data_IF_561679938167
#
_entry.id   IF_561679938167
#
_cell.length_a   1.000
_cell.length_b   1.000
_cell.length_c   1.000
_cell.angle_alpha   90.00
_cell.angle_beta   90.00
_cell.angle_gamma   90.00
#
_symmetry.space_group_name_H-M   'P 1'
#
loop_
_entity.id
_entity.type
_entity.pdbx_description
1 polymer ?
#
# COMPACT_ATOMS: atom_id res chain seq x y z
N UNK A 1 7.01 9.61 8.07
CA UNK A 1 6.84 8.46 7.61
C UNK A 1 5.51 7.61 8.16
N UNK A 2 5.22 6.75 7.15
CA UNK A 2 3.95 6.39 6.92
C UNK A 2 4.14 5.14 6.10
N UNK A 3 2.49 4.31 6.61
CA UNK A 3 2.39 3.08 5.21
C UNK A 3 3.45 2.25 5.52
N UNK A 4 3.51 1.82 6.80
CA UNK A 4 4.60 0.64 6.40
C UNK A 4 4.74 -0.70 5.99
N UNK A 5 5.22 -1.41 5.16
CA UNK A 5 5.41 -2.78 4.73
C UNK A 5 6.21 -3.51 5.35
N UNK A 6 6.80 -4.34 5.98
CA UNK A 6 7.73 -5.28 6.02
C UNK A 6 7.57 -6.63 5.64
N UNK A 7 8.76 -7.04 5.13
CA UNK A 7 9.15 -8.44 4.61
C UNK A 7 10.51 -9.03 4.75
N UNK A 8 10.44 -9.64 5.39
CA UNK A 8 12.03 -11.06 5.58
C UNK A 8 13.00 -11.52 4.32
N UNK A 9 14.06 -10.55 3.80
CA UNK A 9 14.96 -11.39 3.17
C UNK A 9 15.93 -12.28 3.30
N UNK A 10 16.36 -12.99 3.58
CA UNK A 10 17.35 -13.92 4.08
C UNK A 10 17.10 -14.10 5.93
N UNK A 11 18.24 -13.37 6.34
CA UNK A 11 18.07 -13.08 7.66
C UNK A 11 17.70 -11.35 8.21
N UNK A 12 17.38 -10.39 7.19
CA UNK A 12 17.28 -9.21 7.32
C UNK A 12 15.91 -8.98 7.34
N UNK A 13 15.42 -7.98 8.28
CA UNK A 13 14.33 -7.09 7.84
C UNK A 13 14.08 -5.99 7.34
N UNK A 14 13.05 -5.65 5.92
CA UNK A 14 12.97 -4.49 5.30
C UNK A 14 11.66 -4.11 5.35
N UNK A 15 11.95 -3.02 6.04
CA UNK A 15 10.48 -2.10 6.30
C UNK A 15 10.66 -0.99 4.89
N UNK A 16 9.60 -1.40 4.38
CA UNK A 16 9.00 -0.54 3.71
C UNK A 16 8.09 0.75 3.83
N UNK A 17 8.14 1.83 3.49
CA UNK A 17 7.51 3.51 3.75
C UNK A 17 8.03 4.39 2.94
N UNK A 18 6.37 5.11 3.00
CA UNK A 18 6.01 6.44 2.67
C UNK A 18 6.80 6.84 3.29
N UNK A 19 7.74 7.99 2.73
CA UNK A 19 9.05 8.96 3.21
C UNK A 19 8.21 10.70 2.40
N UNK A 20 8.61 11.83 3.41
CA UNK A 20 8.17 12.56 2.92
C UNK A 20 9.35 13.58 3.18
N UNK A 21 9.24 14.97 2.67
CA UNK A 21 10.28 16.24 3.10
C UNK A 21 9.45 17.27 2.77
N UNK A 22 9.51 18.56 3.42
CA UNK A 22 8.59 19.56 2.96
C UNK A 22 9.97 20.30 2.12
N UNK A 23 9.47 20.33 1.04
CA UNK A 23 10.20 21.22 -0.13
C UNK A 23 9.54 21.75 -1.19
N UNK A 24 9.58 22.76 -1.61
CA UNK A 24 9.18 23.99 -2.36
C UNK A 24 10.05 23.24 -3.87
N UNK A 25 9.56 22.56 -5.04
CA UNK A 25 10.40 22.64 -6.12
C UNK A 25 8.68 23.35 -7.47
N UNK A 26 9.17 22.12 -8.30
CA UNK A 26 8.57 22.33 -9.37
C UNK A 26 6.93 22.18 -9.72
N UNK A 27 6.46 21.04 -8.83
CA UNK A 27 5.08 20.56 -8.67
C UNK A 27 4.53 20.49 -7.42
N UNK A 28 5.09 21.66 -6.53
CA UNK A 28 4.46 21.88 -5.24
C UNK A 28 4.81 23.67 -4.71
N UNK A 29 5.34 24.57 -5.95
CA UNK A 29 5.30 25.61 -5.73
C UNK A 29 4.15 26.09 -5.73
N UNK A 30 2.52 26.17 -6.63
CA UNK A 30 1.76 26.88 -6.67
C UNK A 30 0.86 25.75 -5.50
N UNK A 31 1.15 24.62 -4.55
CA UNK A 31 0.34 24.04 -3.49
C UNK A 31 -0.20 24.96 -2.39
N UNK A 32 -1.47 25.02 -1.83
CA UNK A 32 -2.29 25.84 -1.14
C UNK A 32 -1.82 26.13 0.57
N UNK A 33 -1.13 24.83 0.70
CA UNK A 33 -0.54 24.89 2.20
C UNK A 33 0.45 23.86 2.57
N UNK A 34 1.17 23.70 3.45
CA UNK A 34 2.39 22.98 3.99
C UNK A 34 2.16 21.17 3.92
N UNK A 35 0.88 21.06 4.14
CA UNK A 35 0.41 19.71 4.44
C UNK A 35 0.63 18.72 2.47
N UNK A 36 0.26 19.65 2.02
CA UNK A 36 -0.10 19.40 0.56
C UNK A 36 1.58 19.09 -0.26
N UNK A 37 2.08 20.49 -0.23
CA UNK A 37 3.84 20.15 -0.35
C UNK A 37 4.41 19.10 0.06
N UNK A 38 4.43 18.72 1.43
CA UNK A 38 4.55 17.34 1.89
C UNK A 38 3.95 16.00 1.40
N UNK A 39 2.94 16.19 1.24
CA UNK A 39 1.89 15.18 0.22
C UNK A 39 2.25 14.62 -1.20
N UNK A 40 2.95 15.83 -1.95
CA UNK A 40 3.45 15.90 -3.14
C UNK A 40 4.97 15.29 -3.16
N UNK A 41 5.38 15.39 -2.21
CA UNK A 41 6.52 15.10 -2.27
C UNK A 41 7.04 13.53 -1.41
N UNK A 42 5.85 13.04 -1.56
CA UNK A 42 5.83 11.27 -0.79
C UNK A 42 6.73 10.89 -1.92
N UNK A 43 7.57 10.03 -1.16
CA UNK A 43 8.43 8.78 -2.05
C UNK A 43 8.51 7.64 -1.43
N UNK A 44 9.08 6.28 -2.01
CA UNK A 44 9.76 5.02 -1.44
C UNK A 44 10.60 4.91 -0.90
N UNK A 45 10.69 4.75 0.60
CA UNK A 45 11.87 4.62 0.84
C UNK A 45 12.07 2.88 1.72
N UNK A 46 12.83 2.66 1.90
CA UNK A 46 13.49 1.49 2.83
C UNK A 46 14.65 1.63 4.17
N UNK A 47 14.47 0.74 4.86
CA UNK A 47 15.27 0.59 6.07
C UNK A 47 15.23 -1.14 6.24
N UNK A 48 16.44 -0.66 6.95
CA UNK A 48 16.74 -2.29 7.59
C UNK A 48 17.12 -2.74 8.61
N UNK A 49 16.83 -4.06 8.89
CA UNK A 49 17.40 -4.48 10.98
C UNK A 49 17.69 -5.98 10.45
N UNK A 50 18.38 -6.33 11.28
CA UNK A 50 18.12 -7.68 11.54
C UNK A 50 17.54 -7.98 12.59
N UNK A 51 17.02 -7.02 13.34
CA UNK A 51 15.52 -7.81 14.14
C UNK A 51 13.96 -6.82 14.31
N UNK A 52 12.91 -7.73 13.64
CA UNK A 52 11.68 -7.32 13.39
C UNK A 52 11.20 -6.39 14.18
N UNK A 53 10.95 -5.94 15.56
CA UNK A 53 10.81 -5.27 16.00
C UNK A 53 11.67 -3.61 16.32
N UNK A 54 13.09 -3.44 16.25
CA UNK A 54 13.82 -2.32 16.31
C UNK A 54 15.06 -2.27 15.65
N UNK A 55 15.56 -0.93 15.53
CA UNK A 55 16.96 -1.00 14.67
C UNK A 55 17.36 -0.71 13.04
N UNK A 56 16.02 -0.15 12.75
CA UNK A 56 15.64 -0.30 11.36
C UNK A 56 16.59 1.69 11.00
N UNK A 57 17.31 1.16 10.14
CA UNK A 57 18.12 1.89 9.44
C UNK A 57 17.87 1.86 8.25
N UNK A 58 17.98 3.31 7.83
CA UNK A 58 17.40 4.21 6.04
C UNK A 58 18.57 3.43 5.68
N UNK A 59 18.34 3.18 4.10
CA UNK A 59 19.24 2.20 3.22
C UNK A 59 20.23 3.55 2.24
N UNK A 60 21.07 3.93 2.31
CA UNK A 60 21.65 4.91 1.47
C UNK A 60 21.02 5.40 0.02
N UNK A 61 20.00 4.28 -0.31
CA UNK A 61 19.98 4.22 -1.70
C UNK A 61 18.88 5.25 -1.66
N UNK A 62 18.01 5.31 -0.41
CA UNK A 62 16.43 6.05 -0.29
C UNK A 62 16.32 7.28 -1.34
N UNK A 63 15.52 7.40 -2.32
CA UNK A 63 14.28 6.97 -2.20
C UNK A 63 14.63 5.86 -3.19
N UNK A 64 14.19 4.06 -2.90
CA UNK A 64 14.15 3.05 -3.80
C UNK A 64 13.25 3.08 -4.80
N UNK A 65 12.07 4.10 -5.08
CA UNK A 65 11.32 4.06 -5.71
C UNK A 65 10.96 5.55 -5.63
N UNK A 66 11.30 6.32 -7.01
CA UNK A 66 10.98 7.71 -7.25
C UNK A 66 9.87 8.50 -8.13
N UNK A 67 9.13 9.32 -8.48
CA UNK A 67 8.36 9.75 -9.07
C UNK A 67 9.11 9.68 -10.84
N UNK A 68 7.90 9.40 -11.82
CA UNK A 68 8.51 9.35 -13.09
C UNK A 68 7.85 10.12 -13.70
N UNK A 69 8.41 11.88 -13.61
CA UNK A 69 7.61 13.11 -13.66
C UNK A 69 6.96 13.09 -15.69
N UNK A 70 7.45 11.90 -16.30
CA UNK A 70 6.95 11.74 -17.73
C UNK A 70 6.14 11.26 -17.88
N UNK A 71 5.58 10.38 -16.84
CA UNK A 71 5.17 8.94 -16.85
C UNK A 71 3.36 9.15 -16.23
N UNK A 72 2.69 8.98 -16.01
CA UNK A 72 1.29 8.21 -15.54
C UNK A 72 1.40 8.54 -13.34
N UNK A 73 2.64 7.97 -13.11
CA UNK A 73 3.06 8.50 -11.50
C UNK A 73 3.84 9.57 -11.38
N UNK A 74 4.01 10.43 -11.95
CA UNK A 74 4.69 11.78 -12.17
C UNK A 74 4.78 12.22 -11.04
N UNK A 75 3.30 12.20 -10.04
CA UNK A 75 3.12 13.35 -8.95
C UNK A 75 3.75 12.77 -7.42
N UNK A 76 3.27 11.57 -7.21
CA UNK A 76 4.15 11.01 -6.14
C UNK A 76 3.70 9.17 -5.71
N UNK A 77 4.53 9.05 -5.17
CA UNK A 77 4.85 7.45 -5.17
C UNK A 77 4.65 7.08 -3.15
N UNK A 78 3.58 6.57 -2.93
CA UNK A 78 3.32 6.15 -1.51
C UNK A 78 2.83 4.46 -1.70
N UNK A 79 2.34 4.34 0.19
CA UNK A 79 1.70 3.01 0.09
C UNK A 79 2.06 1.66 -0.54
N UNK A 80 3.64 1.72 -0.25
CA UNK A 80 4.29 0.14 -0.89
C UNK A 80 3.83 -1.15 0.10
N UNK A 81 3.39 -1.93 -0.44
CA UNK A 81 3.04 -3.67 -0.51
C UNK A 81 4.22 -4.07 -0.78
N UNK A 82 4.97 -5.22 -0.18
CA UNK A 82 6.02 -6.08 -0.85
C UNK A 82 6.02 -7.77 -0.94
N UNK A 83 6.47 -8.88 -1.35
CA UNK A 83 6.60 -9.59 -1.99
C UNK A 83 7.78 -10.11 -1.95
N UNK A 84 8.63 -11.16 -1.31
CA UNK A 84 9.72 -11.60 -1.76
C UNK A 84 9.65 -13.25 -2.67
N UNK A 85 9.93 -12.94 -3.49
CA UNK A 85 10.33 -14.42 -4.13
C UNK A 85 11.50 -14.51 -4.95
N UNK A 86 12.52 -15.68 -5.00
CA UNK A 86 13.13 -16.36 -5.78
C UNK A 86 14.57 -15.28 -5.93
N UNK A 87 14.89 -14.84 -4.34
CA UNK A 87 15.41 -13.62 -4.50
C UNK A 87 15.20 -11.97 -4.75
N UNK A 88 13.94 -12.12 -5.68
CA UNK A 88 13.52 -10.55 -5.85
C UNK A 88 12.29 -10.31 -5.21
N UNK A 89 12.24 -8.89 -5.04
CA UNK A 89 10.92 -8.43 -4.49
C UNK A 89 10.53 -7.34 -5.12
N UNK A 90 9.07 -7.64 -5.25
CA UNK A 90 7.83 -7.15 -6.19
C UNK A 90 7.27 -6.23 -4.92
N UNK A 91 6.98 -5.08 -5.35
CA UNK A 91 6.53 -3.94 -5.32
C UNK A 91 5.06 -2.89 -5.73
N UNK A 92 3.94 -3.55 -4.81
CA UNK A 92 3.04 -2.85 -5.47
C UNK A 92 2.29 -1.37 -4.59
N UNK A 93 3.03 -0.32 -5.15
CA UNK A 93 2.59 0.93 -4.63
C UNK A 93 1.32 1.93 -5.57
N UNK A 94 1.09 2.54 -4.34
CA UNK A 94 -0.17 3.88 -4.37
C UNK A 94 0.57 4.45 -5.90
N UNK A 95 -0.14 5.76 -6.51
CA UNK A 95 0.28 6.98 -6.68
C UNK A 95 -0.84 7.56 -7.56
N UNK A 96 -0.95 8.84 -7.01
CA UNK A 96 -2.41 10.44 -7.74
C UNK A 96 -1.74 10.26 -9.45
N UNK A 97 -2.87 10.40 -10.06
CA UNK A 97 -2.36 9.68 -11.88
C UNK A 97 -2.39 11.09 -11.81
N UNK A 98 -1.25 11.41 -12.70
CA UNK A 98 -0.71 12.88 -13.21
C UNK A 98 -2.04 13.66 -14.11
N UNK A 99 -2.53 14.92 -13.62
CA UNK A 99 -3.01 15.37 -15.12
C UNK A 99 -4.48 15.24 -14.30
N UNK A 100 -5.19 14.48 -13.65
CA UNK A 100 -6.33 14.10 -13.16
C UNK A 100 -7.28 15.54 -12.12
N UNK A 101 -6.00 16.50 -11.82
CA UNK A 101 -6.86 17.45 -10.77
C UNK A 101 -8.02 17.93 -11.30
N UNK A 102 -9.19 18.45 -10.76
CA UNK A 102 -9.15 18.67 -9.35
C UNK A 102 -9.14 17.16 -8.83
N UNK A 103 -9.61 15.91 -9.12
CA UNK A 103 -10.23 14.62 -9.54
C UNK A 103 -9.12 13.83 -8.73
N UNK A 104 -9.22 13.70 -7.51
CA UNK A 104 -8.47 12.54 -6.72
C UNK A 104 -8.73 11.38 -7.71
N UNK A 105 -7.45 10.47 -8.22
CA UNK A 105 -7.61 9.64 -9.20
C UNK A 105 -6.64 8.78 -8.61
N UNK A 106 -6.63 7.66 -7.31
CA UNK A 106 -5.05 6.94 -7.37
C UNK A 106 -5.31 5.63 -7.96
N UNK A 107 -4.11 5.19 -8.60
CA UNK A 107 -3.83 4.53 -9.04
C UNK A 107 -2.92 3.43 -8.12
N UNK A 108 -2.21 1.89 -8.98
CA UNK A 108 -1.80 1.03 -8.42
C UNK A 108 -0.94 1.11 -9.71
N UNK A 109 0.84 0.56 -9.50
CA UNK A 109 1.54 0.14 -9.69
C UNK A 109 2.33 -0.80 -9.66
N UNK A 110 2.96 -1.48 -10.27
CA UNK A 110 3.88 -2.82 -10.24
C UNK A 110 5.71 -2.12 -10.31
N UNK A 111 6.61 -2.12 -9.59
CA UNK A 111 7.69 -2.34 -9.51
C UNK A 111 8.57 -3.71 -9.02
N UNK A 112 9.82 -3.71 -9.23
CA UNK A 112 10.30 -5.16 -8.94
C UNK A 112 12.39 -4.48 -8.76
N UNK A 113 12.87 -5.00 -8.10
CA UNK A 113 14.00 -4.85 -7.25
C UNK A 113 14.90 -6.33 -7.28
N UNK A 114 15.89 -6.46 -7.68
CA UNK A 114 16.76 -7.76 -7.57
C UNK A 114 17.67 -8.04 -6.13
N UNK A 115 17.51 -6.48 -5.60
CA UNK A 115 17.52 -6.89 -3.79
C UNK A 115 16.78 -6.08 -2.91
N UNK A 116 16.23 -5.90 -2.13
CA UNK A 116 15.61 -5.66 -1.19
C UNK A 116 15.84 -4.13 -0.59
N UNK A 117 16.95 -4.04 -0.77
CA UNK A 117 17.68 -2.05 -1.03
C UNK A 117 17.10 -1.67 -2.09
N UNK A 118 17.30 -2.01 -3.60
CA UNK A 118 16.55 -1.53 -4.59
C UNK A 118 17.97 -1.01 -5.14
N UNK A 119 18.15 -0.69 -6.56
CA UNK A 119 16.68 -0.24 -6.91
C UNK A 119 15.90 -0.63 -7.09
N UNK A 120 14.45 -0.15 -7.21
CA UNK A 120 13.21 -0.38 -7.73
C UNK A 120 12.87 -0.19 -9.29
N UNK A 121 12.35 -0.97 -9.98
CA UNK A 121 11.89 -0.40 -11.88
C UNK A 121 10.77 -0.72 -12.15
N UNK A 122 10.02 0.50 -12.37
CA UNK A 122 8.58 -0.38 -12.88
C UNK A 122 8.51 -1.43 -14.12
N UNK A 123 7.62 -2.15 -13.76
CA UNK A 123 7.20 -3.47 -14.61
C UNK A 123 6.78 -2.77 -15.79
N UNK A 124 5.46 -2.32 -15.72
CA UNK A 124 4.74 -1.54 -16.23
C UNK A 124 4.49 0.12 -16.59
N UNK A 125 4.84 0.43 -18.13
CA UNK A 125 4.53 2.10 -17.89
C UNK A 125 3.21 2.45 -17.59
N UNK A 126 2.00 1.70 -17.38
CA UNK A 126 0.64 1.88 -16.82
C UNK A 126 0.39 1.24 -15.53
N UNK A 127 -1.22 1.76 -14.84
CA UNK A 127 -1.37 1.17 -13.36
C UNK A 127 -1.84 0.14 -14.24
N UNK A 128 -1.67 -1.12 -13.08
CA UNK A 128 -1.64 -2.52 -12.79
C UNK A 128 -3.71 -2.84 -12.97
N UNK A 129 -4.27 -1.83 -12.95
CA UNK A 129 -5.62 -1.81 -12.58
C UNK A 129 -6.20 -0.49 -13.06
N UNK A 130 -7.64 -0.81 -14.15
CA UNK A 130 -7.95 0.61 -14.48
C UNK A 130 -8.91 1.51 -13.23
N UNK A 131 -9.33 1.35 -12.12
CA UNK A 131 -10.26 1.08 -10.99
C UNK A 131 -8.85 2.59 -9.99
N UNK A 132 -10.10 3.49 -9.13
CA UNK A 132 -9.62 3.96 -8.26
C UNK A 132 -9.64 3.19 -7.04
N UNK A 133 -8.58 2.78 -6.91
CA UNK A 133 -8.30 1.91 -5.58
C UNK A 133 -6.60 2.85 -5.17
N UNK A 134 -6.54 2.47 -3.21
CA UNK A 134 -5.60 2.67 -2.60
C UNK A 134 -5.29 1.37 -1.52
N UNK A 135 -4.59 1.63 -0.94
CA UNK A 135 -4.07 0.61 0.16
C UNK A 135 -3.84 -0.54 -0.40
N UNK A 136 -2.95 -0.90 -0.69
CA UNK A 136 -2.29 -2.06 -1.38
C UNK A 136 -2.05 -3.07 -0.35
N UNK A 137 -2.62 -4.21 -0.26
CA UNK A 137 -1.49 -5.31 0.66
C UNK A 137 -1.67 -6.89 0.10
N UNK A 138 -0.29 -7.25 -0.65
CA UNK A 138 -0.35 -8.32 -1.47
C UNK A 138 0.42 -9.71 -0.58
N UNK A 139 0.25 -10.78 -1.10
CA UNK A 139 0.92 -11.85 -0.18
C UNK A 139 0.57 -13.05 -1.87
N UNK A 140 1.24 -14.02 -1.24
CA UNK A 140 1.47 -15.48 -2.33
C UNK A 140 0.64 -16.89 -1.54
N UNK A 141 0.21 -16.93 -2.21
CA UNK A 141 -0.52 -18.77 -1.60
C UNK A 141 -1.34 -19.54 -1.89
N UNK A 142 -0.40 -21.08 -2.26
CA UNK A 142 -0.52 -21.69 -3.34
C UNK A 142 -0.64 -21.57 -4.83
N UNK A 143 0.27 -20.91 -5.35
CA UNK A 143 0.61 -20.04 -6.40
C UNK A 143 0.27 -19.00 -7.02
N UNK A 144 -0.74 -19.00 -6.39
CA UNK A 144 -1.64 -17.02 -6.69
C UNK A 144 -1.40 -16.31 -5.88
N UNK A 145 -1.40 -15.23 -6.42
CA UNK A 145 -1.23 -13.72 -6.01
C UNK A 145 -2.47 -13.33 -5.37
N UNK A 146 -2.60 -12.74 -4.09
CA UNK A 146 -3.90 -12.32 -3.74
C UNK A 146 -3.40 -11.10 -2.90
N UNK A 147 -4.39 -9.75 -3.66
CA UNK A 147 -4.39 -8.49 -2.96
C UNK A 147 -5.71 -7.69 -2.31
N UNK A 148 -5.35 -7.46 -1.10
CA UNK A 148 -6.71 -6.61 -0.43
C UNK A 148 -6.11 -5.17 -1.09
N UNK A 149 -7.42 -4.40 -1.59
CA UNK A 149 -6.91 -2.92 -2.11
C UNK A 149 -8.95 -2.36 -1.43
N UNK A 150 -8.55 -1.16 -1.04
CA UNK A 150 -9.52 -0.28 -0.69
C UNK A 150 -10.12 0.47 -1.81
N UNK A 151 -11.75 0.00 -2.26
CA UNK A 151 -12.46 0.59 -3.40
C UNK A 151 -12.85 2.02 -3.13
N UNK A 152 -12.06 3.07 -3.60
CA UNK A 152 -12.64 4.66 -3.85
C UNK A 152 -14.11 5.20 -4.36
N UNK A 153 -14.32 4.10 -5.28
CA UNK A 153 -15.56 4.64 -6.02
C UNK A 153 -16.88 3.76 -5.90
N UNK A 154 -16.43 2.56 -5.25
CA UNK A 154 -17.63 1.38 -5.03
C UNK A 154 -17.74 0.45 -6.51
N UNK A 155 -16.64 0.94 -7.53
CA UNK A 155 -16.90 0.40 -8.88
C UNK A 155 -16.77 -1.35 -8.64
N UNK A 156 -16.60 -1.78 -8.03
CA UNK A 156 -15.68 -3.24 -7.22
C UNK A 156 -16.30 -3.94 -6.40
N UNK A 157 -16.81 -3.03 -5.38
CA UNK A 157 -17.63 -3.21 -4.00
C UNK A 157 -18.27 -3.34 -4.13
N UNK A 158 -19.38 -2.08 -5.23
CA UNK A 158 -20.69 -1.78 -4.62
C UNK A 158 -20.65 -0.35 -3.73
N UNK A 159 -20.31 -0.27 -2.80
CA UNK A 159 -20.22 0.92 -2.23
C UNK A 159 -18.81 1.83 -2.30
N UNK A 160 -18.46 2.87 -1.85
CA UNK A 160 -17.06 3.34 -1.79
C UNK A 160 -16.45 3.63 -0.52
N UNK A 161 -15.07 3.39 -0.78
CA UNK A 161 -14.69 2.63 0.87
C UNK A 161 -14.51 1.43 1.07
N UNK A 162 -15.18 0.86 0.59
CA UNK A 162 -14.94 -0.82 1.11
C UNK A 162 -14.24 -1.28 0.63
N UNK A 163 -13.25 -2.28 1.16
CA UNK A 163 -11.86 -3.36 0.94
C UNK A 163 -12.40 -4.90 -0.15
N UNK A 164 -11.93 -4.65 -1.53
CA UNK A 164 -12.20 -5.79 -1.94
C UNK A 164 -10.79 -7.15 -1.73
N UNK A 165 -11.25 -8.50 -2.58
CA UNK A 165 -10.01 -8.90 -2.10
C UNK A 165 -10.00 -9.55 -3.85
N UNK A 166 -9.17 -9.01 -4.46
CA UNK A 166 -8.25 -9.76 -6.06
C UNK A 166 -7.12 -10.73 -5.90
N UNK A 167 -7.21 -11.19 -6.92
CA UNK A 167 -6.21 -12.39 -7.24
C UNK A 167 -5.88 -12.39 -8.28
N UNK A 168 -4.71 -12.74 -8.84
CA UNK A 168 -3.87 -12.76 -10.26
C UNK A 168 -2.55 -13.89 -10.16
N UNK A 169 -2.77 -14.66 -11.32
CA UNK A 169 -1.78 -16.13 -11.10
C UNK A 169 -0.37 -15.39 -11.85
N UNK A 170 -0.07 -14.24 -11.74
CA UNK A 170 1.38 -13.65 -12.33
C UNK A 170 1.38 -12.20 -12.29
N UNK A 171 0.96 -11.23 -11.53
CA UNK A 171 0.67 -10.31 -10.77
C UNK A 171 0.53 -9.00 -12.08
N UNK A 172 0.20 -9.23 -13.27
CA UNK A 172 0.00 -8.74 -14.73
C UNK A 172 -2.02 -8.39 -14.48
N UNK A 173 -2.59 -9.67 -14.52
CA UNK A 173 -3.64 -9.67 -14.66
C UNK A 173 -4.76 -9.99 -12.92
N UNK A 174 -4.80 -8.73 -12.36
CA UNK A 174 -5.73 -8.74 -11.20
C UNK A 174 -6.94 -8.88 -11.69
N UNK A 175 -8.27 -9.44 -10.85
CA UNK A 175 -9.65 -10.08 -11.35
C UNK A 175 -9.79 -10.08 -9.76
N UNK A 176 -11.12 -9.85 -9.34
CA UNK A 176 -11.73 -9.65 -8.09
C UNK A 176 -12.37 -11.01 -7.73
N UNK A 177 -11.79 -11.18 -6.42
CA UNK A 177 -12.67 -12.49 -6.06
C UNK A 177 -13.98 -12.14 -5.12
N UNK A 178 -14.51 -13.06 -5.98
CA UNK A 178 -15.88 -12.83 -5.82
C UNK A 178 -16.51 -13.89 -4.45
N UNK A 179 -15.68 -15.07 -4.38
CA UNK A 179 -16.20 -16.10 -3.48
C UNK A 179 -16.00 -16.05 -1.72
N UNK A 180 -14.59 -14.42 -1.77
CA UNK A 180 -14.29 -14.35 -0.59
C UNK A 180 -14.72 -12.52 -0.38
N UNK A 181 -15.79 -12.57 0.47
CA UNK A 181 -15.99 -11.17 0.69
C UNK A 181 -14.59 -10.45 1.33
N UNK A 182 -14.32 -9.10 1.48
CA UNK A 182 -13.19 -8.62 2.00
C UNK A 182 -14.27 -8.02 3.22
N UNK A 183 -13.92 -6.66 3.31
CA UNK A 183 -14.20 -5.91 4.82
C UNK A 183 -14.95 -4.76 4.16
N UNK A 184 -15.69 -4.13 5.17
CA UNK A 184 -16.38 -2.87 5.18
C UNK A 184 -15.90 -1.77 6.26
N UNK A 185 -16.79 -0.55 6.88
CA UNK A 185 -16.54 0.13 7.82
C UNK A 185 -17.07 -0.54 9.03
N UNK A 186 -18.17 -1.47 9.08
CA UNK A 186 -18.06 -2.41 9.99
C UNK A 186 -17.28 -3.08 11.00
N UNK A 187 -17.18 -3.36 12.13
CA UNK A 187 -16.35 -3.90 12.69
C UNK A 187 -17.33 -4.62 14.01
N UNK A 188 -17.09 -6.17 14.10
CA UNK A 188 -17.81 -6.79 15.31
C UNK A 188 -17.32 -7.26 16.51
N UNK A 189 -17.31 -6.41 17.37
CA UNK A 189 -17.08 -6.42 18.64
C UNK A 189 -17.56 -7.30 19.74
N UNK A 190 -17.44 -7.83 20.65
CA UNK A 190 -17.94 -8.97 21.77
C UNK A 190 -19.16 -8.11 22.42
N UNK A 191 -19.51 -6.94 22.68
CA UNK A 191 -20.24 -6.15 22.95
C UNK A 191 -21.84 -6.00 21.94
N UNK A 192 -21.32 -5.98 20.61
CA UNK A 192 -21.61 -5.12 19.57
C UNK A 192 -21.08 -4.97 17.81
N UNK A 193 -21.77 -4.28 16.75
CA UNK A 193 -21.67 -3.84 15.99
C UNK A 193 -21.33 -2.36 16.14
N UNK A 194 -19.97 -2.15 15.55
CA UNK A 194 -19.87 -0.91 15.35
C UNK A 194 -19.71 -0.19 14.03
N UNK A 195 -20.21 1.25 13.47
CA UNK A 195 -19.40 1.43 12.14
C UNK A 195 -18.63 2.40 11.96
N UNK A 196 -17.34 2.42 11.84
CA UNK A 196 -16.15 3.73 11.82
C UNK A 196 -16.53 4.43 10.33
N UNK A 197 -15.90 5.53 10.35
CA UNK A 197 -15.56 6.38 8.91
C UNK A 197 -14.37 5.62 8.22
N UNK A 198 -13.60 5.18 8.41
CA UNK A 198 -12.56 4.44 7.56
C UNK A 198 -11.82 3.07 8.60
N UNK A 199 -12.19 1.92 7.40
CA UNK A 199 -10.93 0.54 8.13
C UNK A 199 -10.36 0.57 6.93
N UNK A 200 -8.88 0.90 7.22
CA UNK A 200 -8.03 1.17 5.87
C UNK A 200 -6.98 0.46 5.86
N UNK A 201 -5.62 0.30 5.19
CA UNK A 201 -4.73 0.09 5.09
C UNK A 201 -4.25 -1.63 5.55
N UNK A 202 -5.04 -2.38 4.98
CA UNK A 202 -4.91 -3.70 5.85
C UNK A 202 -3.60 -4.24 5.86
N UNK A 203 -2.88 -4.97 6.69
CA UNK A 203 -2.11 -5.88 6.76
C UNK A 203 -2.10 -7.16 7.46
N UNK A 204 -1.73 -8.10 6.66
CA UNK A 204 -1.39 -9.78 7.34
C UNK A 204 -1.03 -10.23 8.11
N UNK A 205 -1.01 -10.73 9.26
CA UNK A 205 -0.03 -11.29 10.07
C UNK A 205 -0.15 -13.07 9.47
N UNK A 206 0.95 -13.33 8.76
CA UNK A 206 1.17 -14.74 9.00
C UNK A 206 2.03 -15.67 9.64
N UNK A 207 1.66 -17.00 10.19
CA UNK A 207 2.17 -18.08 11.33
C UNK A 207 2.40 -19.25 10.46
N UNK A 208 3.46 -19.80 10.28
CA UNK A 208 3.58 -20.74 9.37
C UNK A 208 3.08 -20.93 8.06
N UNK A 209 2.69 -19.98 7.32
CA UNK A 209 2.01 -19.95 6.19
C UNK A 209 0.48 -19.25 6.15
N UNK A 210 0.27 -18.95 7.31
CA UNK A 210 -1.62 -19.40 7.39
C UNK A 210 -1.72 -18.09 8.00
N UNK A 211 -2.71 -16.94 7.29
CA UNK A 211 -2.82 -15.78 7.64
C UNK A 211 -3.62 -15.89 9.46
N UNK A 212 -3.10 -15.51 10.32
CA UNK A 212 -3.59 -15.21 12.14
C UNK A 212 -4.05 -14.29 12.09
N UNK A 213 -4.00 -13.18 11.69
CA UNK A 213 -4.12 -11.59 12.05
C UNK A 213 -4.20 -10.86 11.08
N UNK A 214 -5.35 -9.93 10.96
CA UNK A 214 -5.84 -8.50 10.19
C UNK A 214 -5.55 -7.45 10.78
N UNK A 215 -4.75 -6.98 10.44
CA UNK A 215 -4.08 -5.38 11.30
C UNK A 215 -4.41 -4.52 10.31
N UNK A 216 -5.94 -3.02 11.06
CA UNK A 216 -6.27 -1.88 10.09
C UNK A 216 -5.58 -0.98 10.90
N UNK A 217 -5.86 0.49 9.96
CA UNK A 217 -5.85 1.27 10.92
C UNK A 217 -7.74 2.30 10.33
N UNK A 218 -8.12 2.46 11.84
CA UNK A 218 -8.95 2.93 11.87
C UNK A 218 -9.44 4.17 12.22
N UNK A 219 -10.40 4.89 11.59
CA UNK A 219 -10.89 6.43 12.29
C UNK A 219 -12.08 6.38 12.43
N UNK A 220 -12.53 6.89 13.68
CA UNK A 220 -14.03 7.16 13.90
C UNK A 220 -14.42 8.64 13.39
N UNK A 221 -15.52 8.29 13.72
CA UNK A 221 -16.69 9.35 13.34
C UNK A 221 -16.00 11.00 13.98
N UNK A 222 -15.49 11.04 15.41
CA UNK A 222 -14.81 11.96 15.99
C UNK A 222 -13.68 12.27 15.73
N UNK A 223 -12.89 11.71 14.65
CA UNK A 223 -12.04 12.10 13.86
C UNK A 223 -10.36 11.39 15.08
N UNK A 224 -10.54 10.25 15.76
CA UNK A 224 -9.66 9.83 16.38
C UNK A 224 -9.03 8.73 15.78
N UNK A 225 -8.26 8.11 15.49
CA UNK A 225 -7.30 6.82 15.07
C UNK A 225 -6.85 5.84 16.04
N UNK A 226 -6.99 4.56 15.32
CA UNK A 226 -6.30 3.57 15.94
C UNK A 226 -5.86 2.49 15.39
N UNK A 227 -5.03 1.54 15.83
CA UNK A 227 -5.04 0.55 15.20
C UNK A 227 -6.21 -1.00 15.68
N UNK A 228 -6.69 -1.36 14.88
CA UNK A 228 -7.33 -2.34 15.10
C UNK A 228 -6.97 -3.39 14.88
N UNK A 229 -6.69 -4.68 15.29
CA UNK A 229 -6.34 -6.13 15.31
C UNK A 229 -7.61 -7.13 15.15
N UNK A 230 -7.69 -8.05 14.04
CA UNK A 230 -8.66 -9.05 14.35
C UNK A 230 -8.33 -10.76 13.60
N UNK A 231 -8.20 -11.53 14.28
CA UNK A 231 -8.10 -13.17 14.30
C UNK A 231 -9.33 -13.51 13.18
N UNK A 232 -8.19 -14.27 12.30
CA UNK A 232 -9.04 -15.19 11.74
C UNK A 232 -9.22 -16.59 12.66
N UNK A 233 -10.38 -16.71 12.33
CA UNK A 233 -11.01 -17.98 13.01
C UNK A 233 -11.13 -19.43 12.48
#
# INVERSE_FOLDING_TARGET
MHNPSVCQVGDKYYLFYAGTKFEVNELTKDLPNDNEICRYNQRIGVAVSENPAVGFQPVTGNPVLDINTKAWDGTYVTNPTVWAEEGRVHMVYKALLKDQLPEIVMKLGLAAGEQADGPYRRIFGHPILPYNIEDPFLWKEDGCYYMLVKDMTGELAGNPDETVLLESADLSDFKLNKKIPAYNTLVEWEDGVEQYQNVERPQIYFEGGKPVCLYNAVRTKTDESFNLARRFR
#
